data_IF_005819276473
#
_entry.id   IF_005819276473
#
_cell.length_a   1.000
_cell.length_b   1.000
_cell.length_c   1.000
_cell.angle_alpha   90.00
_cell.angle_beta   90.00
_cell.angle_gamma   90.00
#
_symmetry.space_group_name_H-M   'P 1'
#
loop_
_entity.id
_entity.type
_entity.pdbx_description
1 polymer ?
#
# COMPACT_ATOMS: atom_id res chain seq x y z
N UNK A 1 -18.38 -3.28 -25.02
CA UNK A 1 -18.19 -2.44 -23.58
C UNK A 1 -16.71 -2.47 -23.73
N UNK A 2 -16.43 -1.04 -22.87
CA UNK A 2 -14.53 -1.47 -22.83
C UNK A 2 -14.57 -2.64 -21.58
N UNK A 3 -13.27 -3.12 -21.64
CA UNK A 3 -12.51 -3.79 -20.50
C UNK A 3 -12.30 -3.00 -19.26
N UNK A 4 -13.16 -3.61 -17.74
CA UNK A 4 -13.15 -3.23 -16.87
C UNK A 4 -11.48 -2.75 -16.50
N UNK A 5 -11.24 -1.73 -15.57
CA UNK A 5 -10.30 -1.63 -15.02
C UNK A 5 -9.86 -1.93 -13.23
N UNK A 6 -8.99 -3.28 -13.09
CA UNK A 6 -8.93 -3.97 -12.23
C UNK A 6 -7.11 -3.56 -11.63
N UNK A 7 -7.29 -4.16 -10.51
CA UNK A 7 -5.54 -4.18 -10.30
C UNK A 7 -5.19 -5.05 -11.30
N UNK A 8 -5.79 -6.29 -12.05
CA UNK A 8 -4.69 -7.03 -12.55
C UNK A 8 -4.82 -6.48 -14.36
N UNK A 9 -5.93 -6.07 -14.30
CA UNK A 9 -5.97 -5.68 -15.90
C UNK A 9 -4.98 -4.10 -15.37
N UNK A 10 -4.86 -3.70 -14.66
CA UNK A 10 -3.80 -2.50 -14.77
C UNK A 10 -2.36 -3.01 -14.17
N UNK A 11 -2.18 -3.58 -13.95
CA UNK A 11 -0.17 -4.26 -13.86
C UNK A 11 -0.03 -4.63 -15.40
N UNK A 12 -1.23 -5.38 -16.02
CA UNK A 12 -1.17 -6.17 -17.49
C UNK A 12 -0.80 -4.77 -18.20
N UNK A 13 -1.44 -4.09 -18.10
CA UNK A 13 -1.01 -2.79 -18.75
C UNK A 13 -0.35 -2.24 -18.50
N UNK A 14 0.10 -1.51 -17.61
CA UNK A 14 1.87 -1.01 -17.03
C UNK A 14 2.76 -2.22 -17.69
N UNK A 15 2.92 -3.53 -17.10
CA UNK A 15 3.75 -4.20 -17.93
C UNK A 15 4.10 -4.13 -19.26
N UNK A 16 3.11 -4.08 -19.37
CA UNK A 16 3.13 -4.36 -21.24
C UNK A 16 3.62 -3.17 -21.96
N UNK A 17 3.63 -1.24 -21.56
CA UNK A 17 4.20 -0.25 -22.15
C UNK A 17 5.55 -0.11 -20.89
N UNK A 18 5.85 -0.70 -19.96
CA UNK A 18 6.63 -0.12 -18.76
C UNK A 18 7.16 -1.55 -18.41
N UNK A 19 7.75 -2.37 -19.01
CA UNK A 19 8.39 -3.87 -18.39
C UNK A 19 9.35 -3.56 -17.35
N UNK A 20 10.45 -2.71 -17.47
CA UNK A 20 11.20 -2.27 -17.23
C UNK A 20 11.57 -1.10 -15.81
N UNK A 21 9.88 -0.41 -16.17
CA UNK A 21 10.13 0.35 -15.16
C UNK A 21 10.31 0.05 -13.68
N UNK A 22 10.70 0.63 -12.42
CA UNK A 22 10.51 0.08 -11.10
C UNK A 22 8.92 0.47 -10.66
N UNK A 23 8.48 -0.28 -10.43
CA UNK A 23 6.73 -0.46 -9.38
C UNK A 23 7.24 0.21 -8.22
N UNK A 24 8.09 -0.74 -7.94
CA UNK A 24 8.46 -0.59 -6.49
C UNK A 24 10.05 -0.23 -6.02
N UNK A 25 10.29 0.49 -4.79
CA UNK A 25 11.16 0.60 -4.04
C UNK A 25 11.00 -0.07 -2.51
N UNK A 26 11.67 -1.07 -2.49
CA UNK A 26 11.54 -2.27 -1.30
C UNK A 26 12.92 -2.11 -0.46
N UNK A 27 13.21 -1.60 0.83
CA UNK A 27 14.26 -1.48 1.62
C UNK A 27 15.27 -2.89 2.05
N UNK A 28 16.35 -2.70 1.58
CA UNK A 28 17.02 -3.96 2.14
C UNK A 28 17.67 -3.32 3.16
N UNK A 29 17.47 -4.19 4.50
CA UNK A 29 17.92 -3.45 5.94
C UNK A 29 18.82 -5.05 6.46
N UNK A 30 19.99 -4.15 7.00
CA UNK A 30 21.04 -4.92 7.15
C UNK A 30 21.02 -5.63 8.80
N UNK A 31 20.58 -7.23 8.67
CA UNK A 31 20.10 -7.76 9.92
C UNK A 31 20.93 -7.62 11.29
N UNK A 32 22.62 -7.22 10.93
CA UNK A 32 23.42 -7.07 12.06
C UNK A 32 22.99 -5.59 13.04
N UNK A 33 22.68 -4.51 11.75
CA UNK A 33 22.86 -3.02 12.20
C UNK A 33 21.03 -2.52 12.49
N UNK A 34 20.37 -3.29 11.90
CA UNK A 34 18.98 -2.48 11.54
C UNK A 34 18.89 -1.44 10.63
N UNK A 35 19.66 -1.04 9.97
CA UNK A 35 19.92 0.19 8.89
C UNK A 35 19.81 0.04 7.99
N UNK A 36 18.66 0.70 6.68
CA UNK A 36 18.46 0.57 5.56
C UNK A 36 19.76 0.79 4.45
N UNK A 37 20.28 -0.13 4.03
CA UNK A 37 21.66 0.05 3.06
C UNK A 37 21.24 0.14 1.79
N UNK A 38 20.02 0.27 1.17
CA UNK A 38 19.18 0.62 0.09
C UNK A 38 18.05 0.42 0.18
N UNK A 39 17.42 0.84 -1.53
CA UNK A 39 15.99 0.16 -1.98
C UNK A 39 16.31 -0.44 -3.14
N UNK A 40 15.99 -1.38 -3.39
CA UNK A 40 16.18 -2.51 -4.59
C UNK A 40 14.65 -2.41 -5.14
N UNK A 41 14.72 -2.05 -6.83
CA UNK A 41 13.82 -1.58 -7.21
C UNK A 41 13.46 -2.91 -7.89
N UNK A 42 11.57 -3.15 -7.96
CA UNK A 42 11.24 -4.40 -8.07
C UNK A 42 10.39 -3.84 -9.33
N UNK A 43 10.54 -3.87 -10.72
CA UNK A 43 10.45 -3.79 -12.15
C UNK A 43 8.72 -4.00 -12.40
N UNK A 44 7.98 -3.76 -13.30
CA UNK A 44 6.58 -3.84 -13.46
C UNK A 44 6.32 -5.65 -13.96
N UNK A 45 7.71 -5.95 -14.90
CA UNK A 45 7.91 -7.13 -15.22
C UNK A 45 8.14 -7.88 -14.05
N UNK A 46 8.75 -8.01 -12.93
CA UNK A 46 9.50 -8.54 -12.41
C UNK A 46 7.86 -9.11 -11.33
N UNK A 47 7.20 -7.77 -10.97
CA UNK A 47 6.30 -7.84 -9.99
C UNK A 47 4.58 -8.74 -10.69
N UNK A 48 4.62 -8.52 -12.10
CA UNK A 48 3.72 -9.45 -12.62
C UNK A 48 4.03 -11.02 -13.20
N UNK A 49 5.37 -11.35 -12.94
CA UNK A 49 6.21 -12.65 -12.36
C UNK A 49 5.93 -12.95 -10.71
N UNK A 50 6.30 -12.25 -10.00
CA UNK A 50 5.90 -12.47 -8.12
C UNK A 50 4.45 -13.10 -8.46
N UNK A 51 3.53 -12.39 -9.04
CA UNK A 51 1.66 -12.41 -8.58
C UNK A 51 1.37 -14.03 -9.65
N UNK A 52 2.31 -13.80 -10.36
CA UNK A 52 1.81 -15.28 -11.65
C UNK A 52 2.55 -16.61 -10.93
N UNK A 53 3.26 -16.36 -10.44
CA UNK A 53 4.22 -17.57 -9.59
C UNK A 53 3.83 -17.99 -8.43
N UNK A 54 3.00 -17.00 -7.54
CA UNK A 54 2.39 -17.04 -6.14
C UNK A 54 1.31 -17.53 -6.52
N UNK A 55 0.09 -17.24 -7.82
CA UNK A 55 -0.63 -17.05 -7.87
C UNK A 55 -0.98 -19.15 -8.57
N UNK A 56 -0.17 -19.24 -9.05
CA UNK A 56 0.01 -20.91 -9.53
C UNK A 56 -0.08 -21.34 -8.05
N UNK A 57 0.84 -21.41 -7.01
CA UNK A 57 1.07 -21.88 -6.22
C UNK A 57 -0.66 -21.64 -4.94
N UNK A 58 -0.96 -20.57 -4.78
CA UNK A 58 -2.44 -20.85 -4.20
C UNK A 58 -3.26 -21.24 -4.85
N UNK A 59 -3.76 -21.65 -6.48
CA UNK A 59 -4.07 -22.37 -6.90
C UNK A 59 -4.15 -23.58 -6.18
N UNK A 60 -3.32 -24.16 -6.64
CA UNK A 60 -2.74 -25.87 -6.15
C UNK A 60 -3.14 -25.63 -4.90
N UNK A 61 -2.58 -25.11 -3.81
CA UNK A 61 -3.27 -25.47 -2.11
C UNK A 61 -4.41 -25.30 -2.17
N UNK A 62 -4.93 -23.97 -2.71
CA UNK A 62 -6.69 -23.50 -2.98
C UNK A 62 -7.65 -24.84 -3.22
N UNK A 63 -7.24 -25.15 -4.29
CA UNK A 63 -7.81 -25.98 -5.75
C UNK A 63 -8.08 -26.96 -5.88
N UNK A 64 -6.17 -27.26 -5.81
CA UNK A 64 -5.77 -28.85 -5.64
C UNK A 64 -5.91 -29.45 -4.81
N UNK A 65 -5.39 -28.97 -3.26
CA UNK A 65 -5.26 -29.63 -2.02
C UNK A 65 -6.62 -29.47 -1.61
N UNK A 66 -6.99 -28.39 -0.83
CA UNK A 66 -7.60 -28.50 -0.35
C UNK A 66 -9.85 -28.30 -0.67
N UNK A 67 -9.73 -28.36 -2.11
CA UNK A 67 -10.86 -28.45 -3.00
C UNK A 67 -11.90 -27.19 -2.72
N UNK A 68 -11.13 -26.16 -2.63
CA UNK A 68 -11.65 -24.84 -2.94
C UNK A 68 -12.18 -24.15 -4.39
N UNK A 69 -13.36 -24.34 -4.54
CA UNK A 69 -13.66 -23.53 -5.48
C UNK A 69 -13.58 -21.95 -5.86
N UNK A 70 -13.12 -21.84 -7.20
CA UNK A 70 -12.74 -20.36 -7.54
C UNK A 70 -14.02 -19.71 -7.07
N UNK A 71 -13.71 -18.29 -7.00
CA UNK A 71 -15.03 -16.96 -6.61
C UNK A 71 -14.93 -17.28 -5.12
N UNK A 72 -14.35 -18.05 -4.59
CA UNK A 72 -14.84 -18.13 -2.62
C UNK A 72 -13.76 -16.87 -2.47
N UNK A 73 -14.49 -16.67 -1.31
CA UNK A 73 -13.85 -15.64 -0.56
C UNK A 73 -12.58 -15.98 0.57
N UNK A 74 -11.41 -15.60 -0.01
CA UNK A 74 -10.34 -15.98 0.94
C UNK A 74 -9.64 -14.67 1.94
N UNK A 75 -9.90 -15.44 3.10
CA UNK A 75 -9.28 -13.84 3.85
C UNK A 75 -7.97 -14.07 3.86
N UNK A 76 -7.31 -12.93 4.02
CA UNK A 76 -5.92 -12.29 4.07
C UNK A 76 -5.52 -11.65 5.21
N UNK A 77 -4.71 -12.54 6.52
CA UNK A 77 -4.66 -11.54 7.55
C UNK A 77 -3.23 -11.93 7.65
N UNK A 78 -2.94 -10.51 7.67
CA UNK A 78 -1.52 -9.98 7.31
C UNK A 78 -1.35 -8.68 8.19
N UNK A 79 0.04 -8.46 8.19
CA UNK A 79 -0.06 -7.04 8.82
C UNK A 79 0.04 -5.82 7.48
N UNK A 80 0.15 -6.08 6.13
CA UNK A 80 0.10 -5.32 4.84
C UNK A 80 1.04 -4.17 4.60
N UNK A 81 1.99 -4.48 5.44
CA UNK A 81 3.31 -3.22 5.13
C UNK A 81 4.34 -3.55 4.22
N UNK A 82 4.56 -5.10 3.62
CA UNK A 82 5.24 -5.63 2.48
C UNK A 82 4.63 -5.51 1.67
N UNK A 83 5.76 -5.27 0.59
CA UNK A 83 5.64 -6.11 -0.64
C UNK A 83 5.19 -6.87 -1.32
N UNK A 84 5.52 -8.30 -0.81
CA UNK A 84 4.95 -9.15 -0.89
C UNK A 84 3.41 -9.75 -0.43
N UNK A 85 3.02 -8.60 0.81
CA UNK A 85 1.44 -8.66 1.29
C UNK A 85 0.80 -8.63 -0.31
N UNK A 86 1.12 -7.32 -0.48
CA UNK A 86 0.42 -6.92 -2.02
C UNK A 86 0.86 -8.35 -2.93
N UNK A 87 2.09 -8.58 -3.04
CA UNK A 87 1.76 -9.49 -4.18
C UNK A 87 0.69 -10.79 -3.97
N UNK A 88 0.49 -11.41 -2.63
CA UNK A 88 -0.40 -12.41 -2.03
C UNK A 88 -1.87 -11.71 -2.58
N UNK A 89 -2.39 -10.45 -2.11
CA UNK A 89 -3.40 -9.61 -2.67
C UNK A 89 -3.69 -10.33 -4.16
N UNK A 90 -2.81 -9.89 -5.41
CA UNK A 90 -3.21 -9.97 -6.72
C UNK A 90 -2.87 -11.54 -6.96
N UNK A 91 -2.19 -11.93 -6.34
CA UNK A 91 -2.25 -13.41 -6.29
C UNK A 91 -3.22 -14.25 -6.34
N UNK A 92 -3.64 -14.00 -5.28
CA UNK A 92 -5.29 -14.65 -4.76
C UNK A 92 -6.71 -14.08 -5.60
N UNK A 93 -6.44 -13.26 -6.07
CA UNK A 93 -7.14 -12.47 -7.55
C UNK A 93 -6.87 -13.07 -8.60
N UNK A 94 -5.73 -13.12 -9.12
CA UNK A 94 -5.28 -13.96 -10.27
C UNK A 94 -5.60 -15.59 -10.75
N UNK A 95 -5.36 -16.11 -8.93
CA UNK A 95 -5.82 -17.35 -8.90
C UNK A 95 -7.60 -17.33 -8.70
N UNK A 96 -8.13 -16.72 -9.25
CA UNK A 96 -9.47 -16.57 -9.30
C UNK A 96 -10.52 -16.47 -7.91
N UNK A 97 -9.65 -16.31 -7.14
CA UNK A 97 -10.37 -15.73 -5.91
C UNK A 97 -10.59 -14.97 -5.42
N UNK A 98 -11.33 -14.47 -3.93
CA UNK A 98 -11.97 -13.00 -3.67
C UNK A 98 -11.14 -12.64 -2.54
N UNK A 99 -10.04 -11.84 -2.52
CA UNK A 99 -9.58 -11.62 -1.23
C UNK A 99 -10.10 -10.80 -0.46
N UNK A 100 -10.20 -11.22 0.66
CA UNK A 100 -10.69 -10.10 2.02
C UNK A 100 -9.94 -9.75 2.46
N UNK A 101 -9.25 -8.38 2.56
CA UNK A 101 -7.98 -8.03 3.30
C UNK A 101 -8.71 -7.57 4.91
N UNK A 102 -7.77 -8.08 5.65
CA UNK A 102 -7.81 -7.76 7.63
C UNK A 102 -6.63 -7.69 7.90
N UNK A 103 -7.31 -6.64 8.02
CA UNK A 103 -5.99 -6.04 9.16
C UNK A 103 -5.56 -6.50 10.03
N UNK A 104 -4.93 -7.26 10.74
CA UNK A 104 -3.84 -7.63 12.13
C UNK A 104 -3.61 -6.69 12.24
N UNK A 105 -3.84 -5.92 13.49
CA UNK A 105 -3.01 -4.80 14.42
C UNK A 105 -2.72 -5.56 14.95
N UNK A 106 -1.35 -4.90 15.50
CA UNK A 106 -0.75 -5.90 16.78
C UNK A 106 -1.92 -6.12 17.80
N UNK A 107 -1.49 -6.97 18.34
CA UNK A 107 -2.81 -7.51 19.33
C UNK A 107 -4.42 -7.68 18.76
N UNK A 108 -5.02 -8.42 17.84
CA UNK A 108 -6.01 -8.85 17.64
C UNK A 108 -6.62 -10.20 17.60
N UNK A 109 -7.78 -10.16 18.60
CA UNK A 109 -8.28 -11.64 19.10
C UNK A 109 -9.16 -12.28 17.87
N UNK A 110 -9.07 -13.50 17.70
CA UNK A 110 -9.77 -13.95 16.36
C UNK A 110 -11.00 -14.17 16.86
N UNK A 111 -11.57 -13.90 17.81
CA UNK A 111 -13.64 -13.40 17.74
C UNK A 111 -13.66 -12.15 16.98
N UNK A 112 -12.61 -11.46 17.08
CA UNK A 112 -13.00 -9.96 16.58
C UNK A 112 -13.18 -10.23 15.04
N UNK A 113 -12.31 -11.21 14.57
CA UNK A 113 -12.47 -11.68 12.82
C UNK A 113 -13.31 -12.50 12.53
N UNK A 114 -14.14 -13.31 13.54
CA UNK A 114 -15.05 -14.65 13.25
C UNK A 114 -16.76 -13.91 13.06
N UNK A 115 -17.22 -13.10 13.07
CA UNK A 115 -18.53 -12.30 12.13
C UNK A 115 -18.07 -12.08 10.97
N UNK A 116 -16.77 -10.91 10.79
CA UNK A 116 -16.42 -11.09 9.61
C UNK A 116 -16.22 -12.34 8.34
N UNK A 117 -15.37 -13.14 8.63
CA UNK A 117 -15.49 -14.48 8.09
C UNK A 117 -16.77 -15.10 7.54
N UNK A 118 -17.68 -15.18 9.18
CA UNK A 118 -19.00 -16.06 8.26
C UNK A 118 -19.74 -15.11 7.81
N UNK A 119 -19.76 -13.76 7.78
CA UNK A 119 -20.21 -13.24 6.94
C UNK A 119 -19.96 -12.61 5.39
N UNK A 120 -18.50 -13.21 5.20
CA UNK A 120 -17.78 -12.96 3.69
C UNK A 120 -18.30 -14.13 3.38
N UNK A 121 -18.66 -15.56 3.98
CA UNK A 121 -18.82 -16.73 3.71
C UNK A 121 -17.57 -17.21 3.31
N UNK A 122 -16.49 -16.78 4.37
CA UNK A 122 -14.88 -16.88 4.03
C UNK A 122 -14.51 -18.44 3.76
N UNK A 123 -13.93 -18.96 2.87
CA UNK A 123 -13.66 -20.76 2.79
C UNK A 123 -12.07 -20.95 3.07
N UNK A 124 -11.35 -19.73 3.13
CA UNK A 124 -9.96 -20.40 3.81
C UNK A 124 -9.27 -19.07 4.50
N UNK A 125 -8.70 -18.53 5.46
CA UNK A 125 -8.00 -17.76 6.10
C UNK A 125 -5.69 -18.12 6.24
N UNK A 126 -5.42 -17.16 5.11
CA UNK A 126 -4.12 -16.80 5.13
C UNK A 126 -3.69 -16.32 5.94
N UNK A 127 -2.24 -16.40 7.11
CA UNK A 127 -2.21 -15.84 8.40
C UNK A 127 -0.90 -16.00 8.18
N UNK A 128 -0.49 -14.47 8.37
CA UNK A 128 1.11 -14.37 9.62
C UNK A 128 1.09 -14.30 11.00
N UNK A 129 2.02 -15.45 11.39
CA UNK A 129 1.47 -15.68 12.46
C UNK A 129 1.89 -14.60 13.35
N UNK A 130 1.13 -13.91 14.74
CA UNK A 130 1.41 -13.08 15.18
C UNK A 130 0.19 -12.71 16.38
N UNK A 131 0.94 -12.79 17.98
CA UNK A 131 -0.30 -12.99 18.79
C UNK A 131 -1.51 -11.51 19.08
N UNK A 132 -2.32 -11.80 19.40
CA UNK A 132 -3.44 -11.34 19.64
C UNK A 132 -3.73 -9.91 20.90
N UNK A 133 -4.40 -9.23 21.06
CA UNK A 133 -6.14 -8.95 21.15
C UNK A 133 -6.40 -6.94 21.03
N UNK A 134 -7.37 -6.90 20.38
CA UNK A 134 -7.93 -5.50 20.83
C UNK A 134 -9.09 -5.61 20.64
N UNK A 135 -10.23 -5.26 20.98
CA UNK A 135 -12.22 -5.85 20.74
C UNK A 135 -12.25 -4.16 19.83
N UNK A 136 -12.85 -5.31 19.01
CA UNK A 136 -14.30 -4.01 17.88
C UNK A 136 -14.44 -5.19 16.78
N UNK A 137 -15.79 -5.35 16.88
CA UNK A 137 -16.56 -5.88 15.35
C UNK A 137 -16.08 -5.18 14.14
N UNK A 138 -15.12 -5.38 13.14
CA UNK A 138 -15.09 -5.13 11.35
C UNK A 138 -16.22 -5.47 10.93
N UNK A 139 -17.00 -3.91 9.69
CA UNK A 139 -17.84 -4.39 9.45
C UNK A 139 -17.24 -4.92 7.56
N UNK A 140 -17.71 -5.95 7.39
CA UNK A 140 -17.08 -5.92 5.27
C UNK A 140 -17.67 -4.94 4.62
N UNK A 141 -16.91 -4.43 3.73
CA UNK A 141 -17.17 -3.64 3.01
C UNK A 141 -16.76 -4.20 1.51
N UNK A 142 -18.42 -4.78 1.08
CA UNK A 142 -18.13 -5.38 -0.13
C UNK A 142 -17.82 -4.73 -1.64
N UNK A 143 -16.20 -4.88 -2.35
CA UNK A 143 -15.95 -3.98 -3.25
C UNK A 143 -16.63 -5.30 -4.68
N UNK A 144 -16.77 -4.20 -5.82
CA UNK A 144 -16.93 -4.76 -7.38
C UNK A 144 -16.06 -4.36 -8.09
N UNK A 145 -15.70 -5.51 -8.97
CA UNK A 145 -14.85 -4.56 -9.87
C UNK A 145 -15.19 -3.17 -11.06
N UNK A 146 -16.45 -2.86 -11.17
CA UNK A 146 -17.26 -1.43 -11.65
C UNK A 146 -16.93 -0.51 -10.71
N UNK A 147 -17.13 -0.80 -9.02
CA UNK A 147 -16.81 0.23 -8.15
C UNK A 147 -15.39 0.27 -8.61
N UNK A 148 -14.73 -0.65 -8.88
CA UNK A 148 -13.04 -0.68 -8.60
C UNK A 148 -12.51 0.47 -9.99
N UNK A 149 -13.55 0.44 -11.24
CA UNK A 149 -13.25 0.51 -12.45
C UNK A 149 -13.37 2.19 -12.50
N UNK A 150 -14.98 2.30 -11.54
CA UNK A 150 -15.13 3.83 -11.25
C UNK A 150 -14.50 4.37 -10.73
N UNK A 151 -13.23 4.44 -9.21
CA UNK A 151 -12.14 4.74 -8.41
C UNK A 151 -10.97 5.09 -9.69
N UNK A 152 -10.89 4.05 -10.46
CA UNK A 152 -9.22 3.82 -10.62
C UNK A 152 -9.46 4.96 -12.45
N UNK A 153 -10.54 5.24 -13.11
CA UNK A 153 -11.07 6.37 -13.54
C UNK A 153 -10.69 7.97 -13.09
N UNK A 154 -11.22 8.04 -11.86
CA UNK A 154 -11.36 8.98 -11.10
C UNK A 154 -9.83 9.12 -10.73
N UNK A 155 -8.93 8.65 -10.06
CA UNK A 155 -7.63 9.05 -10.16
C UNK A 155 -7.07 9.73 -10.95
N UNK A 156 -6.96 11.12 -10.75
CA UNK A 156 -6.08 12.06 -11.82
C UNK A 156 -4.96 12.08 -10.91
N UNK A 157 -4.02 11.68 -12.02
CA UNK A 157 -2.63 11.62 -11.92
C UNK A 157 -2.36 13.26 -11.31
N UNK A 158 -2.13 13.38 -9.79
CA UNK A 158 -1.69 14.92 -9.14
C UNK A 158 -0.34 15.36 -10.57
N UNK A 159 -0.13 15.73 -11.02
CA UNK A 159 -0.11 16.96 -12.03
C UNK A 159 1.72 17.63 -11.51
N UNK A 160 2.72 16.26 -11.76
CA UNK A 160 3.40 16.52 -11.63
C UNK A 160 4.56 17.27 -12.54
N UNK A 161 5.17 18.43 -13.29
CA UNK A 161 5.32 19.31 -13.94
C UNK A 161 6.92 18.71 -14.47
N UNK A 162 7.61 17.65 -14.65
CA UNK A 162 8.68 17.22 -14.56
C UNK A 162 9.19 16.26 -15.43
N UNK A 163 8.18 15.24 -16.39
CA UNK A 163 8.66 14.31 -17.07
C UNK A 163 9.24 13.27 -16.31
N UNK A 164 9.36 13.69 -15.27
CA UNK A 164 9.90 12.20 -14.31
C UNK A 164 8.95 11.05 -13.71
N UNK A 165 9.32 9.98 -13.38
CA UNK A 165 8.47 8.85 -13.13
C UNK A 165 8.63 9.35 -11.62
N UNK A 166 6.93 9.50 -11.23
CA UNK A 166 6.71 10.24 -9.88
C UNK A 166 7.06 8.81 -9.12
N UNK A 167 7.67 9.07 -7.91
CA UNK A 167 8.02 8.25 -6.53
C UNK A 167 7.22 8.59 -5.32
N UNK A 168 6.28 7.95 -5.06
CA UNK A 168 4.84 7.86 -4.31
C UNK A 168 5.36 6.97 -2.83
N UNK A 169 5.31 7.82 -1.86
CA UNK A 169 5.66 7.34 -0.70
C UNK A 169 4.24 5.78 -0.11
N UNK A 170 4.84 4.83 0.28
CA UNK A 170 3.89 4.12 1.01
C UNK A 170 2.68 4.85 2.19
N UNK A 171 1.50 4.54 2.21
CA UNK A 171 0.80 5.36 3.05
C UNK A 171 0.51 4.25 4.60
N UNK A 172 -0.11 3.33 4.39
CA UNK A 172 0.17 1.98 5.50
C UNK A 172 -0.03 0.66 4.99
N UNK A 173 -0.97 0.02 6.03
CA UNK A 173 -1.06 -1.41 5.73
C UNK A 173 -2.31 -1.86 4.70
N UNK A 174 -2.15 -2.34 2.93
CA UNK A 174 -3.02 -2.81 2.26
C UNK A 174 -4.11 -3.21 2.29
N UNK A 175 -4.37 -3.65 3.77
CA UNK A 175 -5.86 -3.86 4.20
C UNK A 175 -6.87 -2.37 4.72
N UNK A 176 -5.78 -1.13 4.52
CA UNK A 176 -6.67 0.14 4.79
C UNK A 176 -7.03 0.52 3.06
N UNK A 177 -8.16 1.18 2.92
CA UNK A 177 -8.97 1.12 1.55
C UNK A 177 -8.37 2.29 1.01
N UNK A 178 -7.59 3.13 1.46
CA UNK A 178 -6.69 4.19 1.21
C UNK A 178 -5.60 4.28 0.46
N UNK A 179 -5.20 2.79 1.22
CA UNK A 179 -3.48 2.51 0.73
C UNK A 179 -3.93 1.37 -0.29
N UNK A 180 -4.65 0.12 -0.38
CA UNK A 180 -5.24 -0.69 -1.34
C UNK A 180 -6.10 0.80 -3.02
N UNK A 181 -6.36 1.04 -2.98
CA UNK A 181 -7.00 2.11 -3.74
C UNK A 181 -5.64 2.80 -4.46
N UNK A 182 -5.13 3.66 -3.45
CA UNK A 182 -3.50 4.64 -4.04
C UNK A 182 -2.54 3.81 -4.91
N UNK A 183 -2.64 2.17 -4.45
CA UNK A 183 -1.60 1.45 -4.74
C UNK A 183 -2.29 1.13 -6.25
N UNK A 184 -3.22 0.68 -5.99
CA UNK A 184 -3.78 0.70 -8.11
C UNK A 184 -3.91 1.82 -8.66
N UNK A 185 -3.87 3.53 -8.33
CA UNK A 185 -3.87 4.36 -9.27
C UNK A 185 -2.43 4.64 -8.91
N UNK A 186 -1.18 4.44 -8.28
CA UNK A 186 -0.08 4.34 -8.78
C UNK A 186 0.36 3.56 -9.88
N UNK A 187 0.07 2.39 -9.97
CA UNK A 187 0.27 1.38 -10.83
C UNK A 187 -0.62 2.29 -12.13
N UNK A 188 -1.73 2.39 -12.35
CA UNK A 188 -2.13 3.06 -13.22
C UNK A 188 -1.53 4.24 -14.10
N UNK A 189 -1.02 4.88 -13.32
CA UNK A 189 -0.29 5.72 -13.48
C UNK A 189 0.94 5.69 -14.09
N UNK A 190 1.87 4.05 -13.98
CA UNK A 190 3.06 3.78 -14.10
C UNK A 190 4.03 4.44 -13.49
N UNK A 191 3.86 4.67 -12.43
CA UNK A 191 4.32 5.17 -10.97
C UNK A 191 5.02 4.34 -9.76
N UNK A 192 6.22 4.81 -8.91
CA UNK A 192 6.82 3.95 -8.62
C UNK A 192 6.65 4.37 -6.74
N UNK A 193 6.57 3.05 -6.00
CA UNK A 193 6.10 3.12 -4.71
C UNK A 193 7.07 2.89 -4.03
N UNK A 194 7.48 3.70 -2.83
CA UNK A 194 8.55 3.17 -2.12
C UNK A 194 8.23 3.06 -1.10
N UNK A 195 8.56 1.85 -0.39
CA UNK A 195 8.11 1.27 0.86
C UNK A 195 8.98 1.35 2.12
N UNK A 196 8.14 1.75 3.16
CA UNK A 196 9.25 1.50 4.22
C UNK A 196 9.47 0.42 5.36
N UNK A 197 10.43 0.68 5.76
CA UNK A 197 11.07 -0.55 6.35
C UNK A 197 10.10 -1.08 7.78
N UNK A 198 9.69 0.45 8.29
CA UNK A 198 8.41 -0.49 9.15
C UNK A 198 6.95 0.22 8.81
N UNK A 199 6.11 -0.24 9.70
CA UNK A 199 4.56 -0.44 9.17
C UNK A 199 4.72 1.19 9.29
N UNK A 200 5.22 1.80 9.89
CA UNK A 200 5.73 3.76 10.43
C UNK A 200 6.63 3.84 9.91
N UNK A 201 7.37 4.94 9.58
CA UNK A 201 8.79 5.34 9.05
C UNK A 201 9.19 6.45 10.23
N UNK A 202 10.78 6.73 10.60
CA UNK A 202 10.78 7.12 11.65
C UNK A 202 10.91 8.68 10.95
N UNK A 203 11.38 9.72 11.26
CA UNK A 203 11.47 10.81 10.72
C UNK A 203 12.57 11.15 9.82
N UNK A 204 14.08 9.90 10.54
CA UNK A 204 14.79 10.01 10.19
C UNK A 204 14.98 8.94 8.70
N UNK A 205 14.10 8.01 8.89
CA UNK A 205 13.88 7.38 7.30
C UNK A 205 13.27 7.47 6.71
N UNK A 206 11.82 8.67 7.09
CA UNK A 206 11.05 9.51 5.89
C UNK A 206 12.14 10.72 5.40
N UNK A 207 13.21 11.22 5.81
CA UNK A 207 14.42 12.10 5.13
C UNK A 207 14.98 11.12 4.23
N UNK A 208 15.06 10.31 4.71
CA UNK A 208 16.06 9.40 3.84
C UNK A 208 15.90 8.83 2.53
N UNK A 209 13.75 8.16 2.86
CA UNK A 209 13.18 8.06 1.60
C UNK A 209 13.09 9.13 0.52
N UNK A 210 12.94 10.65 1.03
CA UNK A 210 13.17 11.93 0.38
C UNK A 210 14.50 11.73 -0.31
N UNK A 211 15.36 12.07 0.35
CA UNK A 211 16.49 11.96 -0.04
C UNK A 211 17.13 11.26 -1.48
N UNK A 212 17.14 10.02 -0.96
CA UNK A 212 17.76 8.72 -2.10
C UNK A 212 17.02 8.03 -2.51
N UNK A 213 15.96 8.23 -2.54
CA UNK A 213 14.58 7.89 -3.47
C UNK A 213 14.03 8.65 -4.40
N UNK A 214 14.30 9.57 -4.05
CA UNK A 214 14.16 10.83 -4.96
C UNK A 214 12.05 11.00 -4.84
N UNK A 215 11.57 11.11 -3.47
CA UNK A 215 10.34 10.75 -3.56
C UNK A 215 10.05 12.45 -3.39
N UNK A 216 8.97 12.45 -4.46
CA UNK A 216 8.09 13.80 -4.47
C UNK A 216 6.66 13.86 -4.39
N UNK A 217 6.35 12.82 -3.89
CA UNK A 217 4.72 12.83 -3.19
C UNK A 217 4.41 11.53 -2.29
N UNK A 218 4.33 12.33 -0.95
CA UNK A 218 4.28 11.81 0.30
C UNK A 218 2.33 11.35 0.76
N UNK A 219 2.60 10.48 0.69
CA UNK A 219 1.20 10.34 1.61
C UNK A 219 0.99 9.72 3.41
N UNK A 220 0.54 10.11 4.26
CA UNK A 220 1.02 10.08 5.12
C UNK A 220 -0.55 10.22 5.89
N UNK A 221 -0.52 9.56 6.97
CA UNK A 221 -1.97 9.47 8.53
C UNK A 221 -1.74 11.04 8.85
N UNK A 222 -2.28 11.66 9.60
CA UNK A 222 -2.08 13.09 10.02
C UNK A 222 -1.27 12.82 11.03
N UNK A 223 -1.57 11.67 12.50
CA UNK A 223 -1.27 11.35 12.99
C UNK A 223 0.67 11.11 13.15
N UNK A 224 1.17 10.83 11.64
CA UNK A 224 2.37 10.29 11.35
C UNK A 224 2.55 11.81 11.04
N UNK A 225 2.01 12.47 10.34
CA UNK A 225 2.39 13.37 9.64
C UNK A 225 3.08 14.69 10.40
N UNK A 226 1.94 14.70 12.12
CA UNK A 226 2.58 15.40 13.00
C UNK A 226 3.40 15.65 13.43
N UNK A 227 4.23 14.50 13.57
CA UNK A 227 5.27 14.14 14.34
C UNK A 227 6.59 14.51 13.67
N UNK A 228 6.57 14.67 12.15
CA UNK A 228 7.47 14.51 11.52
C UNK A 228 7.30 16.43 11.56
N UNK A 229 6.61 16.87 11.14
CA UNK A 229 6.11 18.43 11.18
C UNK A 229 6.75 18.88 12.69
N UNK A 230 6.43 18.87 13.43
CA UNK A 230 7.20 18.90 14.55
C UNK A 230 8.64 18.71 14.84
N UNK A 231 9.17 17.69 14.04
CA UNK A 231 10.70 17.46 13.90
C UNK A 231 11.08 18.60 13.00
N UNK A 232 10.37 18.68 12.09
CA UNK A 232 11.08 20.22 10.77
C UNK A 232 11.01 21.27 11.74
N UNK A 233 10.20 21.83 12.75
CA UNK A 233 10.20 23.16 13.68
C UNK A 233 11.51 22.86 14.47
N UNK A 234 12.64 21.83 14.37
CA UNK A 234 13.52 22.02 15.24
C UNK A 234 14.80 21.40 14.50
N UNK A 235 14.50 20.63 13.17
CA UNK A 235 15.31 20.52 12.48
C UNK A 235 15.75 20.85 10.93
N UNK A 236 16.65 21.84 10.99
CA UNK A 236 16.44 21.92 9.19
C UNK A 236 16.92 21.08 8.39
N UNK A 237 17.45 20.30 8.60
CA UNK A 237 17.19 19.00 7.80
C UNK A 237 16.27 18.36 7.33
N UNK A 238 15.41 18.08 8.32
CA UNK A 238 13.96 17.76 8.15
C UNK A 238 12.93 18.58 7.41
N UNK A 239 13.38 19.96 7.77
CA UNK A 239 12.22 20.89 6.76
C UNK A 239 12.64 20.85 5.71
N UNK A 240 14.15 21.15 5.31
CA UNK A 240 15.06 20.94 3.95
C UNK A 240 14.01 20.14 2.84
N UNK A 241 14.49 18.83 3.78
CA UNK A 241 13.65 17.91 2.87
C UNK A 241 11.87 17.63 2.60
N UNK A 242 11.39 17.92 3.69
CA UNK A 242 9.71 18.05 3.29
C UNK A 242 9.57 18.91 2.65
N UNK A 243 10.46 20.52 2.38
CA UNK A 243 10.02 21.54 1.72
C UNK A 243 10.39 21.06 0.31
N UNK A 244 10.85 19.68 -0.08
CA UNK A 244 11.46 19.66 -1.53
C UNK A 244 10.53 18.24 -2.04
N UNK A 245 9.38 17.91 -1.38
CA UNK A 245 8.34 17.15 -1.62
C UNK A 245 7.43 18.11 -2.78
N UNK A 246 6.91 18.07 -3.58
CA UNK A 246 6.24 18.48 -4.39
C UNK A 246 4.54 18.46 -4.11
N UNK A 247 3.68 17.24 -2.97
CA UNK A 247 2.61 17.11 -2.67
C UNK A 247 2.82 16.27 -1.52
N UNK A 248 2.34 16.71 -0.67
CA UNK A 248 2.16 16.09 0.75
C UNK A 248 0.76 15.79 0.81
N UNK A 249 -0.09 14.64 0.92
CA UNK A 249 -1.46 14.37 0.88
C UNK A 249 -1.58 13.51 2.28
N UNK A 250 -2.40 14.12 2.89
CA UNK A 250 -3.17 12.97 4.09
C UNK A 250 -4.53 12.51 4.05
N UNK A 251 -5.05 12.01 4.69
CA UNK A 251 -6.75 11.41 5.18
C UNK A 251 -6.95 11.01 6.08
N UNK A 252 -7.98 10.55 6.67
CA UNK A 252 -8.17 9.77 7.62
C UNK A 252 -8.39 10.50 9.18
N UNK A 253 -8.40 11.97 9.04
CA UNK A 253 -8.29 12.80 10.46
C UNK A 253 -8.45 14.17 9.83
N UNK A 254 -8.21 15.10 11.07
CA UNK A 254 -8.03 16.54 11.02
C UNK A 254 -7.19 16.79 11.43
N UNK A 255 -6.25 18.04 11.22
CA UNK A 255 -5.03 18.82 12.29
C UNK A 255 -5.59 20.28 13.02
N UNK A 256 -5.00 20.83 13.75
CA UNK A 256 -5.44 21.78 14.12
C UNK A 256 -5.53 23.00 13.11
N UNK A 257 -6.16 24.41 13.61
CA UNK A 257 -5.84 25.47 12.17
C UNK A 257 -4.22 25.89 12.62
N UNK A 258 -3.49 25.84 13.48
CA UNK A 258 -2.04 25.97 13.60
C UNK A 258 -0.91 25.19 13.06
N UNK A 259 -1.18 24.05 12.60
CA UNK A 259 -1.08 23.30 12.68
C UNK A 259 -1.03 22.72 10.94
N UNK A 260 -1.64 23.01 10.07
CA UNK A 260 -2.23 23.32 9.05
C UNK A 260 -2.05 24.60 8.47
N UNK A 261 -1.77 26.06 9.17
CA UNK A 261 -1.26 27.08 8.51
C UNK A 261 0.47 26.98 8.27
N UNK A 262 1.17 26.64 8.77
CA UNK A 262 2.25 26.53 9.61
C UNK A 262 2.50 25.71 8.35
N UNK A 263 2.05 24.66 8.15
CA UNK A 263 2.93 23.70 6.93
C UNK A 263 2.31 23.82 5.86
N UNK A 264 1.15 24.68 5.16
CA UNK A 264 0.92 25.19 4.03
C UNK A 264 1.80 26.40 4.28
N UNK A 265 2.36 27.34 4.96
CA UNK A 265 3.48 28.35 4.94
C UNK A 265 4.81 27.83 4.41
N UNK A 266 5.21 26.93 4.81
CA UNK A 266 6.58 26.30 5.19
C UNK A 266 6.57 25.23 4.31
N UNK A 267 5.65 24.01 3.94
CA UNK A 267 6.06 22.99 3.31
C UNK A 267 5.22 22.81 2.22
N UNK A 268 4.35 23.56 1.94
CA UNK A 268 2.96 22.76 0.58
C UNK A 268 2.29 21.97 0.80
N UNK A 269 1.58 21.64 2.21
CA UNK A 269 0.48 20.68 2.38
C UNK A 269 -0.98 20.25 1.18
N UNK A 270 -1.77 19.24 1.13
CA UNK A 270 -2.94 19.05 0.12
C UNK A 270 -3.35 18.19 0.99
N UNK A 271 -4.79 18.89 1.15
CA UNK A 271 -6.06 17.63 1.50
C UNK A 271 -6.43 16.55 0.29
#
# INVERSE_FOLDING_TARGET
MSPLLTHLTNIEDATSRFPSRAAFKVPQVNPQTDRIDHWMDITFHEFLLDIEHLARYWFHVLKETSGIPQRSVIALCFRGYKYLDIVHVYAISRAGYIPQLINIFQNADYSVIQGPLEQANTRALIYESTSGSTSGKSKIVPFNYTWLDGNVRKMTKVPLDSGKVDIVSWRGSIGYMAQFVGLIGTIHHTSCMVQYKSGQPSTAELVDIINRCKTRQLFLFPHFLREHLRASRMDPETLCALSSVDVIMYTGGSFGSDEEEWAWEMISISW
#
